data_IF_351725206366
#
_entry.id   IF_351725206366
#
_cell.length_a   1.000
_cell.length_b   1.000
_cell.length_c   1.000
_cell.angle_alpha   90.00
_cell.angle_beta   90.00
_cell.angle_gamma   90.00
#
_symmetry.space_group_name_H-M   'P 1'
#
loop_
_entity.id
_entity.type
_entity.pdbx_description
1 polymer ?
#
# COMPACT_ATOMS: atom_id res chain seq x y z
N UNK A 1 -16.86 -54.61 -13.72
CA UNK A 1 -15.54 -53.87 -13.93
C UNK A 1 -15.24 -53.20 -12.88
N UNK A 2 -14.23 -54.02 -12.17
CA UNK A 2 -13.39 -53.12 -10.85
C UNK A 2 -12.95 -52.07 -11.32
N UNK A 3 -12.13 -51.94 -12.33
CA UNK A 3 -10.89 -50.76 -12.46
C UNK A 3 -11.54 -49.69 -13.04
N UNK A 4 -12.88 -49.33 -13.60
CA UNK A 4 -13.32 -48.34 -14.01
C UNK A 4 -13.89 -47.27 -12.80
N UNK A 5 -14.24 -48.19 -11.85
CA UNK A 5 -14.89 -47.48 -10.81
C UNK A 5 -13.04 -46.83 -9.81
N UNK A 6 -12.27 -47.24 -9.77
CA UNK A 6 -10.79 -46.97 -9.43
C UNK A 6 -10.21 -45.94 -9.80
N UNK A 7 -10.41 -45.70 -11.31
CA UNK A 7 -10.05 -44.64 -12.15
C UNK A 7 -11.01 -43.55 -11.66
N UNK A 8 -12.03 -43.39 -11.49
CA UNK A 8 -13.11 -42.39 -11.29
C UNK A 8 -12.57 -41.98 -10.28
N UNK A 9 -12.67 -42.72 -8.91
CA UNK A 9 -12.23 -42.24 -7.82
C UNK A 9 -11.15 -41.31 -7.14
N UNK A 10 -9.73 -42.38 -8.31
CA UNK A 10 -9.01 -41.34 -8.52
C UNK A 10 -8.84 -40.22 -9.06
N UNK A 11 -9.77 -39.45 -9.90
CA UNK A 11 -10.08 -38.61 -10.97
C UNK A 11 -10.58 -37.26 -9.84
N UNK A 12 -11.61 -38.09 -9.13
CA UNK A 12 -12.66 -36.80 -8.22
C UNK A 12 -11.92 -36.72 -7.03
N UNK A 13 -11.41 -37.85 -6.36
CA UNK A 13 -10.87 -37.16 -5.00
C UNK A 13 -9.81 -36.56 -4.81
N UNK A 14 -8.66 -36.12 -5.80
CA UNK A 14 -7.86 -34.92 -5.75
C UNK A 14 -8.54 -33.82 -5.89
N UNK A 15 -9.94 -33.45 -7.15
CA UNK A 15 -10.27 -32.18 -7.42
C UNK A 15 -11.01 -32.22 -5.91
N UNK A 16 -11.74 -33.06 -4.90
CA UNK A 16 -12.59 -32.81 -3.70
C UNK A 16 -11.63 -32.19 -3.11
N UNK A 17 -10.11 -33.05 -2.76
CA UNK A 17 -9.18 -31.97 -1.68
C UNK A 17 -8.69 -31.34 -2.19
N UNK A 18 -8.36 -30.80 -3.53
CA UNK A 18 -7.87 -29.39 -3.94
C UNK A 18 -9.14 -28.21 -3.67
N UNK A 19 -9.94 -28.42 -4.07
CA UNK A 19 -11.37 -27.59 -3.57
C UNK A 19 -11.53 -27.19 -2.12
N UNK A 20 -11.59 -28.10 -0.84
CA UNK A 20 -10.87 -27.81 0.30
C UNK A 20 -9.81 -27.44 0.68
N UNK A 21 -8.74 -27.86 0.12
CA UNK A 21 -7.47 -26.84 0.43
C UNK A 21 -7.11 -25.50 -0.16
N UNK A 22 -8.15 -24.98 -1.30
CA UNK A 22 -8.20 -23.66 -1.93
C UNK A 22 -9.04 -22.94 -1.22
N UNK A 23 -10.31 -23.55 -0.42
CA UNK A 23 -11.25 -22.48 0.66
C UNK A 23 -10.47 -22.56 1.69
N UNK A 24 -9.73 -23.47 2.24
CA UNK A 24 -8.78 -23.37 3.28
C UNK A 24 -7.48 -21.82 3.38
N UNK A 25 -6.81 -22.19 2.31
CA UNK A 25 -6.00 -21.38 1.70
C UNK A 25 -6.47 -19.76 1.72
N UNK A 26 -7.92 -19.41 1.07
CA UNK A 26 -8.14 -18.03 1.14
C UNK A 26 -8.92 -17.75 2.58
N UNK A 27 -9.65 -18.66 2.92
CA UNK A 27 -9.58 -18.29 4.32
C UNK A 27 -8.25 -17.86 5.48
N UNK A 28 -7.26 -18.36 5.45
CA UNK A 28 -6.27 -17.96 5.97
C UNK A 28 -5.41 -16.73 5.61
N UNK A 29 -5.23 -17.05 3.91
CA UNK A 29 -5.42 -15.36 3.01
C UNK A 29 -6.20 -13.87 4.06
N UNK A 30 -7.65 -14.21 4.17
CA UNK A 30 -8.43 -13.11 4.22
C UNK A 30 -8.11 -12.56 6.01
N UNK A 31 -7.65 -13.91 6.85
CA UNK A 31 -7.22 -13.64 7.93
C UNK A 31 -6.25 -13.26 8.17
N UNK A 32 -4.83 -13.14 7.49
CA UNK A 32 -3.64 -12.57 7.25
C UNK A 32 -3.91 -11.40 6.70
N UNK A 33 -4.38 -10.94 6.03
CA UNK A 33 -4.94 -10.18 5.24
C UNK A 33 -5.24 -8.82 6.41
N UNK A 34 -6.71 -9.46 6.88
CA UNK A 34 -7.40 -8.68 7.76
C UNK A 34 -6.51 -8.48 9.03
N UNK A 35 -5.70 -8.98 9.41
CA UNK A 35 -4.51 -8.56 10.40
C UNK A 35 -3.68 -8.09 10.23
N UNK A 36 -3.41 -7.82 8.73
CA UNK A 36 -2.23 -7.31 8.70
C UNK A 36 -3.14 -5.49 8.26
N UNK A 37 -4.08 -5.49 7.95
CA UNK A 37 -4.92 -4.22 7.95
C UNK A 37 -5.11 -3.67 9.25
N UNK A 38 -5.49 -4.64 10.54
CA UNK A 38 -5.57 -4.17 11.58
C UNK A 38 -4.58 -3.55 12.45
N UNK A 39 -3.08 -4.08 11.76
CA UNK A 39 -1.54 -3.30 12.63
C UNK A 39 -1.42 -2.64 11.49
N UNK A 40 -1.98 -2.47 10.34
CA UNK A 40 -1.53 -1.17 9.40
C UNK A 40 -2.77 -0.01 10.07
N UNK A 41 -3.66 0.10 10.06
CA UNK A 41 -4.32 1.03 11.02
C UNK A 41 -4.14 1.35 12.50
N UNK A 42 -3.19 0.73 12.86
CA UNK A 42 -2.55 0.97 14.27
C UNK A 42 -1.45 2.37 13.95
N UNK A 43 -0.56 2.50 12.71
CA UNK A 43 0.20 3.39 12.26
C UNK A 43 -0.62 4.72 11.95
N UNK A 44 -0.34 5.34 13.23
CA UNK A 44 -1.40 6.53 13.03
C UNK A 44 -0.39 7.82 12.91
N UNK A 45 -0.44 8.83 11.88
CA UNK A 45 0.52 9.70 11.47
C UNK A 45 1.15 10.62 12.72
N UNK A 46 1.41 11.32 13.45
CA UNK A 46 1.42 12.12 14.43
C UNK A 46 1.58 13.46 13.85
N UNK A 47 1.01 14.72 14.22
CA UNK A 47 1.31 16.25 14.10
C UNK A 47 2.49 16.20 13.73
N UNK A 48 3.13 15.73 15.02
CA UNK A 48 4.54 15.94 14.97
C UNK A 48 5.66 15.47 14.25
N UNK A 49 5.50 14.84 12.99
CA UNK A 49 6.06 14.16 12.05
C UNK A 49 5.97 15.21 10.74
N UNK A 50 4.86 15.75 10.88
CA UNK A 50 5.24 16.95 9.60
C UNK A 50 6.29 18.02 9.35
N UNK A 51 6.85 18.00 8.20
CA UNK A 51 8.12 18.68 8.38
C UNK A 51 7.58 20.03 7.81
N UNK A 52 6.91 20.15 6.61
CA UNK A 52 6.59 21.40 5.82
C UNK A 52 5.53 21.54 4.64
N UNK A 53 5.00 22.43 5.08
CA UNK A 53 3.42 22.15 3.95
C UNK A 53 4.28 22.42 2.59
N UNK A 54 3.57 22.23 1.37
CA UNK A 54 3.91 21.87 0.05
C UNK A 54 3.16 22.09 -0.53
N UNK A 55 2.77 22.55 -1.81
CA UNK A 55 1.98 22.47 -3.15
C UNK A 55 1.75 21.61 -4.28
N UNK A 56 0.53 21.23 -4.52
CA UNK A 56 0.92 19.86 -5.13
C UNK A 56 1.91 20.38 -6.40
N UNK A 57 2.15 21.49 -6.94
CA UNK A 57 3.13 21.54 -8.18
C UNK A 57 4.38 21.69 -7.73
N UNK A 58 4.85 22.05 -6.56
CA UNK A 58 5.48 21.81 -5.34
C UNK A 58 6.23 19.99 -5.78
N UNK A 59 5.12 19.59 -5.35
CA UNK A 59 5.31 18.42 -5.12
C UNK A 59 5.55 17.11 -6.47
N UNK A 60 4.51 17.65 -7.33
CA UNK A 60 5.25 17.03 -8.56
C UNK A 60 6.45 17.10 -9.37
N UNK A 61 6.92 19.15 -9.00
CA UNK A 61 8.37 18.91 -9.89
C UNK A 61 9.39 17.82 -8.46
N UNK A 62 9.30 18.31 -7.97
CA UNK A 62 10.33 17.70 -6.40
C UNK A 62 10.50 15.71 -7.10
N UNK A 63 9.14 15.28 -7.19
CA UNK A 63 8.93 14.01 -7.39
C UNK A 63 8.88 13.41 -8.95
N UNK A 64 8.94 14.24 -10.13
CA UNK A 64 9.32 14.28 -11.06
C UNK A 64 10.52 12.87 -11.44
N UNK A 65 10.27 12.03 -11.72
CA UNK A 65 11.28 10.53 -12.51
C UNK A 65 11.57 10.81 -14.03
N UNK A 66 12.51 11.01 -14.01
CA UNK A 66 13.76 11.35 -15.46
C UNK A 66 14.15 9.90 -15.61
N UNK A 67 13.87 8.44 -16.06
CA UNK A 67 14.34 7.44 -16.80
C UNK A 67 14.73 7.60 -18.28
N UNK A 68 15.90 7.60 -18.43
CA UNK A 68 16.83 7.46 -19.83
C UNK A 68 16.49 6.28 -19.96
N UNK A 69 16.12 5.28 -19.57
CA UNK A 69 16.30 3.81 -19.65
C UNK A 69 15.18 3.49 -19.84
N UNK A 70 14.08 4.23 -19.45
CA UNK A 70 12.33 3.55 -19.66
C UNK A 70 12.26 2.73 -18.82
N UNK A 71 12.53 2.31 -17.93
CA UNK A 71 12.31 1.16 -16.86
C UNK A 71 10.83 1.87 -15.89
N UNK A 72 10.92 3.36 -15.80
CA UNK A 72 9.73 3.84 -15.19
C UNK A 72 9.16 4.81 -15.81
N UNK A 73 8.23 5.16 -15.75
CA UNK A 73 7.14 6.36 -16.64
C UNK A 73 8.04 7.33 -15.94
N UNK A 74 7.72 8.30 -17.22
CA UNK A 74 8.69 9.85 -17.01
C UNK A 74 7.15 11.07 -16.29
N UNK A 75 7.00 10.28 -15.10
CA UNK A 75 5.62 11.14 -14.52
C UNK A 75 6.01 11.15 -12.57
N UNK A 76 5.19 12.54 -12.54
CA UNK A 76 5.49 12.59 -10.57
C UNK A 76 5.07 10.97 -9.96
N UNK A 77 6.36 10.50 -9.04
CA UNK A 77 6.31 9.47 -8.69
C UNK A 77 6.74 8.16 -9.43
N UNK A 78 6.91 8.51 -10.78
CA UNK A 78 7.31 7.25 -11.52
C UNK A 78 5.97 6.26 -11.47
N UNK A 79 6.34 4.96 -10.82
CA UNK A 79 5.28 3.50 -10.75
C UNK A 79 4.70 3.82 -9.63
N UNK A 80 4.27 5.00 -8.85
CA UNK A 80 3.23 5.21 -7.73
C UNK A 80 2.76 6.42 -7.69
N UNK A 81 2.90 6.80 -9.23
CA UNK A 81 1.69 8.04 -10.19
C UNK A 81 0.26 7.51 -10.10
N UNK A 82 0.23 6.36 -10.26
CA UNK A 82 -1.73 6.20 -9.95
C UNK A 82 -1.90 6.41 -8.48
N UNK A 83 -1.10 5.86 -7.70
CA UNK A 83 -1.23 6.60 -6.10
C UNK A 83 -1.48 7.94 -5.86
N UNK A 84 -0.37 8.78 -6.36
CA UNK A 84 -0.64 10.11 -6.50
C UNK A 84 -1.83 10.56 -7.04
N UNK A 85 -1.95 10.20 -8.07
CA UNK A 85 -3.20 10.27 -8.66
C UNK A 85 -4.66 10.89 -7.77
N UNK A 86 -4.61 9.85 -7.52
CA UNK A 86 -5.74 9.09 -6.29
C UNK A 86 -6.01 10.13 -5.15
N UNK A 87 -4.66 10.16 -4.34
CA UNK A 87 -4.30 11.04 -3.46
C UNK A 87 -4.66 12.37 -3.80
N UNK A 88 -4.19 13.10 -4.65
CA UNK A 88 -4.46 14.57 -5.38
C UNK A 88 -5.85 14.80 -5.64
N UNK A 89 -6.33 13.71 -6.30
CA UNK A 89 -7.50 14.31 -6.43
C UNK A 89 -8.91 14.08 -5.94
N UNK A 90 -8.47 13.55 -4.48
CA UNK A 90 -9.07 13.55 -2.89
C UNK A 90 -8.66 14.60 -2.03
N UNK A 91 -8.10 15.84 -3.04
CA UNK A 91 -8.06 16.77 -2.06
C UNK A 91 -9.08 17.50 -1.90
N UNK A 92 -9.84 17.93 -0.92
CA UNK A 92 -10.95 18.65 -0.61
C UNK A 92 -10.48 20.28 -0.35
N UNK A 93 -11.43 21.28 -0.52
CA UNK A 93 -11.37 22.53 0.00
C UNK A 93 -10.78 22.48 1.78
N UNK A 94 -10.11 23.79 1.71
CA UNK A 94 -9.22 23.92 2.93
C UNK A 94 -8.52 23.05 3.53
N UNK A 95 -8.76 21.98 2.75
CA UNK A 95 -6.89 20.81 2.95
C UNK A 95 -5.32 21.28 2.83
N UNK A 96 -4.76 21.21 3.55
CA UNK A 96 -3.14 21.27 3.25
C UNK A 96 -2.26 20.15 2.95
N UNK A 97 -1.75 20.53 2.11
CA UNK A 97 -0.58 18.82 1.62
C UNK A 97 0.94 19.37 2.86
N UNK A 98 1.52 18.27 3.56
CA UNK A 98 2.48 18.52 3.77
C UNK A 98 3.38 17.35 3.84
N UNK A 99 4.89 17.74 3.59
CA UNK A 99 6.27 16.35 3.96
C UNK A 99 5.84 15.89 5.24
N UNK A 100 5.70 14.36 5.67
CA UNK A 100 6.05 13.98 6.71
C UNK A 100 7.17 12.91 6.40
N UNK A 101 8.16 13.28 7.44
CA UNK A 101 9.20 12.17 7.95
C UNK A 101 8.63 11.50 9.55
N UNK A 102 8.91 10.22 9.59
CA UNK A 102 8.16 9.18 10.52
C UNK A 102 8.99 8.08 10.27
N UNK A 103 9.23 7.69 11.93
CA UNK A 103 9.79 6.39 11.91
C UNK A 103 8.69 5.53 12.00
N UNK A 104 9.77 4.29 10.78
CA UNK A 104 8.55 3.01 10.70
C UNK A 104 7.87 2.29 11.76
N UNK A 105 6.99 1.50 11.73
CA UNK A 105 6.44 0.59 12.67
C UNK A 105 7.42 -0.68 12.99
N UNK A 106 8.47 -1.48 11.92
CA UNK A 106 9.14 -1.70 12.19
C UNK A 106 10.76 -1.57 13.29
N UNK A 107 10.07 -2.34 14.21
CA UNK A 107 11.16 -1.72 15.58
C UNK A 107 12.91 -2.21 15.29
N UNK A 108 12.94 -3.29 14.38
CA UNK A 108 14.26 -4.26 14.24
C UNK A 108 14.93 -3.42 13.17
N UNK A 109 14.83 -2.31 12.42
CA UNK A 109 15.15 -1.27 11.15
C UNK A 109 14.27 0.27 11.52
N UNK A 110 15.40 1.21 12.02
CA UNK A 110 15.13 2.52 12.21
C UNK A 110 15.10 2.86 10.85
N UNK A 111 14.28 2.68 10.05
CA UNK A 111 14.23 3.31 8.78
C UNK A 111 12.48 4.35 8.49
N UNK A 112 13.25 5.30 7.99
CA UNK A 112 12.48 6.84 8.05
C UNK A 112 11.71 6.40 6.74
N UNK A 113 10.27 6.41 7.08
CA UNK A 113 9.08 6.82 6.25
C UNK A 113 8.83 8.17 5.90
N UNK A 114 9.08 8.08 4.78
CA UNK A 114 8.35 9.46 4.39
C UNK A 114 7.44 9.52 3.21
N UNK A 115 6.70 10.57 3.20
CA UNK A 115 5.33 10.87 2.05
C UNK A 115 4.57 12.24 2.25
N UNK A 116 3.64 12.45 2.04
CA UNK A 116 2.91 13.14 2.43
C UNK A 116 1.37 13.09 2.98
N UNK A 117 0.83 13.92 3.73
CA UNK A 117 -0.25 13.77 4.71
C UNK A 117 -0.96 15.27 4.04
N UNK A 118 -2.49 15.13 4.20
CA UNK A 118 -3.40 15.83 4.11
C UNK A 118 -3.65 15.97 5.61
N UNK A 119 -3.74 17.92 5.90
CA UNK A 119 -3.91 17.88 7.02
C UNK A 119 -5.56 19.11 6.83
N UNK A 120 -6.08 19.07 7.62
CA UNK A 120 -7.64 20.05 7.73
C UNK A 120 -7.50 20.69 9.21
N UNK A 121 -7.30 21.60 9.53
CA UNK A 121 -7.88 21.96 10.38
C UNK A 121 -6.59 21.85 11.50
N UNK A 122 -5.03 21.34 11.09
CA UNK A 122 -4.37 20.95 11.75
C UNK A 122 -4.10 19.67 12.53
N UNK A 123 -5.12 18.44 11.89
CA UNK A 123 -5.26 17.61 11.92
C UNK A 123 -5.00 16.73 10.62
N UNK A 124 -4.24 15.65 10.94
CA UNK A 124 -4.08 14.44 9.50
C UNK A 124 -4.96 13.70 9.60
N UNK A 125 -5.14 13.72 8.20
CA UNK A 125 -6.90 13.18 7.96
C UNK A 125 -6.19 11.70 7.04
N UNK A 126 -5.55 11.89 5.99
CA UNK A 126 -4.80 11.04 5.42
C UNK A 126 -3.45 11.15 4.98
N UNK A 127 -2.63 10.02 4.84
CA UNK A 127 -1.33 9.95 4.20
C UNK A 127 -1.09 9.03 2.90
N UNK A 128 -0.08 9.51 2.63
CA UNK A 128 0.60 8.54 1.34
C UNK A 128 1.89 8.21 1.67
N UNK A 129 2.44 6.93 1.56
CA UNK A 129 3.71 6.54 1.67
C UNK A 129 4.49 7.09 0.54
N UNK A 130 5.71 7.61 0.30
CA UNK A 130 6.49 7.87 -1.16
C UNK A 130 7.54 6.74 -1.15
N UNK A 131 8.09 6.84 -0.08
CA UNK A 131 9.17 5.79 -0.19
C UNK A 131 10.20 5.58 1.92
N UNK A 132 11.29 5.07 1.78
CA UNK A 132 12.28 5.11 2.69
C UNK A 132 13.16 5.48 2.55
N UNK A 133 14.03 5.66 3.74
CA UNK A 133 15.37 6.42 3.89
C UNK A 133 15.87 5.65 4.74
N UNK A 134 16.85 5.06 5.17
CA UNK A 134 17.74 4.59 6.17
C UNK A 134 18.84 5.32 6.70
#
# INVERSE_FOLDING_TARGET
MPGLVFILVWLVWPVAIRFKFFEMYQKKEAAVNSERLAKAKVFVLKEDALVREMTVAEIEQVNMVIDQLGAAPNLPFGHLHAVWVEFRDGLGVGETVHLFESVGPNAFRKQLIWGYAVCKEGRVERFMTAGWRR
#
